data_IF_103055364281
#
_entry.id   IF_103055364281
#
_cell.length_a   1.000
_cell.length_b   1.000
_cell.length_c   1.000
_cell.angle_alpha   90.00
_cell.angle_beta   90.00
_cell.angle_gamma   90.00
#
_symmetry.space_group_name_H-M   'P 1'
#
loop_
_entity.id
_entity.type
_entity.pdbx_description
1 polymer ?
#
# COMPACT_ATOMS: atom_id res chain seq x y z
N UNK A 1 6.41 18.54 10.16
CA UNK A 1 6.86 17.68 9.60
C UNK A 1 8.04 16.64 9.39
N UNK A 2 9.13 17.57 9.59
CA UNK A 2 10.76 16.57 9.51
C UNK A 2 10.87 15.62 10.72
N UNK A 3 10.42 15.85 11.60
CA UNK A 3 10.47 15.39 12.89
C UNK A 3 9.72 13.82 12.38
N UNK A 4 8.59 13.53 12.38
CA UNK A 4 8.20 12.79 11.86
C UNK A 4 8.77 11.91 10.68
N UNK A 5 9.27 12.59 9.87
CA UNK A 5 9.54 11.96 8.41
C UNK A 5 11.06 11.33 9.33
N UNK A 6 11.88 12.16 9.67
CA UNK A 6 13.21 11.83 10.12
C UNK A 6 12.78 10.59 10.65
N UNK A 7 11.96 10.27 11.74
CA UNK A 7 12.01 9.29 12.56
C UNK A 7 11.55 7.67 12.05
N UNK A 8 10.65 7.55 10.67
CA UNK A 8 10.41 6.98 9.89
C UNK A 8 11.56 6.40 9.21
N UNK A 9 11.82 7.56 8.62
CA UNK A 9 13.15 7.45 7.47
C UNK A 9 14.12 6.31 8.42
N UNK A 10 14.71 6.56 9.18
CA UNK A 10 15.37 5.93 10.06
C UNK A 10 15.32 4.43 10.80
N UNK A 11 13.82 4.39 11.01
CA UNK A 11 13.51 3.11 11.02
C UNK A 11 13.20 2.27 9.93
N UNK A 12 13.26 2.39 8.66
CA UNK A 12 13.41 2.31 7.56
C UNK A 12 14.53 1.52 7.57
N UNK A 13 15.88 2.66 7.68
CA UNK A 13 16.94 2.43 7.29
C UNK A 13 17.67 1.39 8.46
N UNK A 14 17.58 1.19 9.52
CA UNK A 14 18.13 0.65 10.74
C UNK A 14 17.40 -0.40 10.85
N UNK A 15 16.38 -0.30 10.56
CA UNK A 15 15.23 -1.85 10.69
C UNK A 15 15.13 -2.82 9.14
N UNK A 16 16.13 -3.22 8.62
CA UNK A 16 15.99 -3.80 7.18
C UNK A 16 14.76 -4.71 6.90
N UNK A 17 14.18 -5.19 8.18
CA UNK A 17 13.34 -6.42 7.76
C UNK A 17 11.68 -5.48 6.87
N UNK A 18 11.92 -4.07 7.54
CA UNK A 18 11.16 -3.51 6.87
C UNK A 18 11.16 -2.95 5.44
N UNK A 19 12.02 -3.31 4.79
CA UNK A 19 12.01 -3.20 3.20
C UNK A 19 12.57 -4.16 2.63
N UNK A 20 13.81 -5.35 3.21
CA UNK A 20 13.43 -6.92 2.88
C UNK A 20 12.40 -7.59 2.52
N UNK A 21 11.51 -7.46 3.99
CA UNK A 21 10.20 -8.62 4.24
C UNK A 21 9.17 -8.32 2.87
N UNK A 22 8.86 -6.86 2.59
CA UNK A 22 7.82 -7.23 1.73
C UNK A 22 8.29 -7.26 0.14
N UNK A 23 9.79 -6.83 -0.02
CA UNK A 23 10.27 -6.75 -1.51
C UNK A 23 10.89 -8.38 -1.90
N UNK A 24 11.04 -8.82 -0.84
CA UNK A 24 11.28 -9.93 -0.86
C UNK A 24 9.93 -11.10 -1.33
N UNK A 25 9.08 -10.72 -0.17
CA UNK A 25 7.89 -11.65 -0.74
C UNK A 25 7.48 -11.24 -2.09
N UNK A 26 7.10 -9.78 -2.06
CA UNK A 26 6.95 -9.61 -3.84
C UNK A 26 7.49 -10.49 -4.62
N UNK A 27 9.09 -10.20 -4.86
CA UNK A 27 8.93 -11.26 -5.79
C UNK A 27 9.45 -12.28 -5.70
N UNK A 28 9.54 -13.07 -4.84
CA UNK A 28 9.14 -14.46 -4.57
C UNK A 28 8.15 -14.71 -4.84
N UNK A 29 6.70 -14.01 -4.59
CA UNK A 29 5.67 -14.81 -5.41
C UNK A 29 5.44 -14.43 -6.71
N UNK A 30 6.36 -13.56 -7.72
CA UNK A 30 6.47 -12.81 -8.54
C UNK A 30 6.75 -13.61 -9.44
N UNK A 31 7.67 -14.19 -8.90
CA UNK A 31 8.94 -15.19 -10.09
C UNK A 31 8.48 -16.54 -9.73
N UNK A 32 7.66 -17.06 -9.18
CA UNK A 32 6.84 -18.31 -8.92
C UNK A 32 5.96 -17.70 -10.12
N UNK A 33 5.02 -16.88 -10.32
CA UNK A 33 4.01 -16.60 -11.47
C UNK A 33 4.67 -16.48 -12.71
N UNK A 34 5.87 -16.42 -12.74
CA UNK A 34 7.10 -16.50 -14.37
C UNK A 34 7.25 -17.45 -14.65
N UNK A 35 7.52 -18.55 -13.65
CA UNK A 35 8.09 -19.84 -13.62
C UNK A 35 7.02 -20.68 -14.43
N UNK A 36 5.91 -20.74 -13.79
CA UNK A 36 4.08 -20.87 -14.15
C UNK A 36 3.84 -20.82 -15.35
N UNK A 37 4.82 -19.56 -15.98
CA UNK A 37 4.31 -19.73 -17.77
C UNK A 37 3.19 -19.25 -18.14
N UNK A 38 2.26 -18.64 -17.24
CA UNK A 38 1.31 -18.20 -17.52
C UNK A 38 0.90 -17.13 -18.81
N UNK A 39 -0.25 -17.91 -19.17
CA UNK A 39 -0.36 -16.88 -20.45
C UNK A 39 -0.31 -15.81 -20.57
N UNK A 40 -0.24 -14.95 -21.79
CA UNK A 40 -0.34 -13.50 -21.59
C UNK A 40 -1.26 -12.28 -21.11
N UNK A 41 -2.08 -12.90 -20.98
CA UNK A 41 -3.67 -12.24 -20.11
C UNK A 41 -3.62 -12.05 -18.70
N UNK A 42 -2.48 -13.11 -18.49
CA UNK A 42 -2.59 -13.39 -16.73
C UNK A 42 -1.13 -12.65 -16.25
N UNK A 43 -0.55 -12.30 -17.08
CA UNK A 43 0.97 -11.12 -16.66
C UNK A 43 0.55 -10.32 -15.81
N UNK A 44 -0.65 -9.47 -16.02
CA UNK A 44 -1.11 -8.50 -14.73
C UNK A 44 -1.47 -8.76 -13.48
N UNK A 45 -2.12 -9.72 -13.60
CA UNK A 45 -3.04 -10.73 -12.59
C UNK A 45 -1.75 -10.97 -11.39
N UNK A 46 -0.47 -11.79 -11.93
CA UNK A 46 0.83 -11.61 -11.23
C UNK A 46 0.85 -10.96 -10.75
N UNK A 47 1.36 -9.54 -11.32
CA UNK A 47 1.86 -8.17 -10.93
C UNK A 47 1.06 -7.84 -9.60
N UNK A 48 0.10 -7.81 -10.04
CA UNK A 48 -1.32 -7.54 -8.87
C UNK A 48 -1.34 -7.97 -7.73
N UNK A 49 -1.41 -9.55 -7.85
CA UNK A 49 -1.71 -10.68 -6.44
C UNK A 49 0.12 -9.79 -5.73
N UNK A 50 1.23 -10.15 -6.58
CA UNK A 50 2.34 -10.37 -5.44
C UNK A 50 2.05 -8.68 -5.29
N UNK A 51 1.68 -7.79 -6.15
CA UNK A 51 1.81 -6.64 -4.58
C UNK A 51 0.72 -6.12 -3.70
N UNK A 52 -0.24 -6.94 -4.27
CA UNK A 52 -1.51 -6.76 -2.94
C UNK A 52 -1.07 -7.55 -1.67
N UNK A 53 -0.35 -8.61 -1.88
CA UNK A 53 -0.11 -9.60 -1.09
C UNK A 53 0.71 -8.96 0.07
N UNK A 54 2.19 -8.27 -0.75
CA UNK A 54 3.56 -7.38 0.08
C UNK A 54 2.63 -6.35 0.30
N UNK A 55 1.80 -5.55 -0.05
CA UNK A 55 0.96 -4.08 0.55
C UNK A 55 0.58 -4.95 1.62
N UNK A 56 -0.56 -5.93 2.17
CA UNK A 56 -1.10 -6.65 2.74
C UNK A 56 -0.68 -6.72 4.02
N UNK A 57 0.81 -7.46 4.00
CA UNK A 57 1.72 -8.17 4.70
C UNK A 57 2.38 -6.50 5.96
N UNK A 58 2.76 -5.54 4.76
CA UNK A 58 3.65 -4.21 5.68
C UNK A 58 2.02 -3.46 6.08
N UNK A 59 1.04 -3.71 5.66
CA UNK A 59 -0.15 -3.01 6.60
C UNK A 59 -0.37 -3.60 7.67
N UNK A 60 -0.47 -4.70 7.87
CA UNK A 60 -0.56 -5.71 9.22
C UNK A 60 1.01 -5.05 10.55
N UNK A 61 2.08 -5.00 10.24
CA UNK A 61 3.56 -4.78 11.24
C UNK A 61 3.52 -3.19 11.05
N UNK A 62 2.68 -2.42 10.36
CA UNK A 62 2.90 -0.69 10.01
C UNK A 62 2.60 0.05 11.05
N UNK A 63 1.19 -0.31 11.97
CA UNK A 63 0.93 0.30 12.83
C UNK A 63 0.40 -0.88 14.09
N UNK A 64 0.99 -1.49 14.49
CA UNK A 64 1.16 -3.14 15.02
C UNK A 64 2.21 -2.37 15.88
N UNK A 65 3.45 -2.37 15.66
CA UNK A 65 4.42 -2.49 15.76
C UNK A 65 4.47 -1.36 16.92
N UNK A 66 4.19 -0.17 16.06
CA UNK A 66 4.37 1.58 17.10
C UNK A 66 3.50 1.35 18.07
N UNK A 67 1.90 0.31 18.12
CA UNK A 67 1.17 0.18 19.37
C UNK A 67 1.59 -0.76 19.78
N UNK A 68 2.56 -1.52 19.91
CA UNK A 68 3.10 -2.76 20.96
C UNK A 68 4.15 -2.12 21.69
N UNK A 69 4.48 -1.19 21.12
CA UNK A 69 5.50 0.16 21.61
C UNK A 69 5.43 1.01 22.34
N UNK A 70 4.02 0.99 22.57
CA UNK A 70 3.37 2.48 23.32
C UNK A 70 3.42 3.71 22.99
N UNK A 71 3.85 4.18 21.16
CA UNK A 71 4.52 5.11 20.69
C UNK A 71 2.99 5.83 20.04
N UNK A 72 2.31 5.50 19.84
CA UNK A 72 1.02 5.49 19.63
C UNK A 72 0.25 6.57 20.31
N UNK A 73 0.41 5.90 21.85
CA UNK A 73 -0.60 6.40 23.23
C UNK A 73 0.63 7.73 23.37
N UNK A 74 1.99 7.95 23.35
CA UNK A 74 2.91 8.73 23.85
C UNK A 74 2.62 9.92 22.81
N UNK A 75 2.43 9.36 21.69
CA UNK A 75 1.65 10.75 20.46
C UNK A 75 0.27 11.42 20.90
N UNK A 76 -0.44 10.95 21.04
CA UNK A 76 -1.67 11.17 21.78
C UNK A 76 -1.61 12.08 22.96
N UNK A 77 -0.76 11.24 23.38
CA UNK A 77 -0.65 12.28 25.23
C UNK A 77 0.14 13.79 24.45
N UNK A 78 1.02 13.80 23.91
CA UNK A 78 1.89 14.75 23.25
C UNK A 78 1.17 15.94 22.83
N UNK A 79 -0.08 15.40 22.11
CA UNK A 79 -0.88 16.37 21.45
C UNK A 79 0.17 16.53 20.05
N UNK A 80 0.70 15.81 19.64
CA UNK A 80 1.58 15.91 18.42
C UNK A 80 0.35 15.49 17.07
N UNK A 81 0.89 16.20 16.16
CA UNK A 81 0.41 16.12 15.01
C UNK A 81 -0.25 14.57 14.28
N UNK A 82 -0.87 14.10 14.67
CA UNK A 82 -1.33 12.47 14.23
C UNK A 82 -1.71 12.35 11.98
N UNK A 83 -1.96 13.46 11.64
CA UNK A 83 -2.30 13.72 10.73
C UNK A 83 -0.65 13.75 9.74
N UNK A 84 -0.16 14.52 10.33
CA UNK A 84 1.29 14.55 9.85
C UNK A 84 2.43 13.08 10.05
N UNK A 85 1.91 12.40 11.43
CA UNK A 85 2.36 10.78 11.39
C UNK A 85 2.22 9.80 10.13
N UNK A 86 0.83 9.65 9.81
CA UNK A 86 0.29 8.74 9.02
C UNK A 86 0.96 9.24 7.87
N UNK A 87 1.04 10.63 6.93
CA UNK A 87 1.69 11.13 5.91
C UNK A 87 2.72 10.62 6.13
N UNK A 88 3.75 10.78 6.79
CA UNK A 88 5.35 10.11 7.05
C UNK A 88 5.12 8.89 6.74
N UNK A 89 4.42 8.04 7.52
CA UNK A 89 4.63 6.44 7.26
C UNK A 89 4.05 6.51 5.81
N UNK A 90 3.12 6.99 4.79
CA UNK A 90 3.41 6.73 3.29
C UNK A 90 4.09 7.14 2.82
N UNK A 91 4.90 7.83 2.91
CA UNK A 91 5.88 8.71 2.21
C UNK A 91 6.84 8.05 2.32
N UNK A 92 7.44 7.45 3.10
CA UNK A 92 8.44 6.83 3.70
C UNK A 92 8.32 4.90 3.23
N UNK A 93 7.36 4.51 3.12
CA UNK A 93 6.72 3.56 2.24
C UNK A 93 6.60 3.60 0.96
N UNK A 94 6.28 4.56 0.24
CA UNK A 94 6.41 5.35 -0.90
C UNK A 94 7.89 5.18 -1.81
N UNK A 95 8.71 5.30 -0.81
CA UNK A 95 10.07 5.89 -1.43
C UNK A 95 10.95 4.25 -1.30
N UNK A 96 10.72 3.61 -0.03
CA UNK A 96 11.36 2.37 0.12
C UNK A 96 10.54 1.18 -0.45
N UNK A 97 9.49 0.90 -0.80
CA UNK A 97 8.45 0.14 -0.99
C UNK A 97 8.15 -0.16 -2.87
N UNK A 98 7.08 1.17 -2.64
CA UNK A 98 6.42 1.06 -4.02
C UNK A 98 7.68 1.34 -5.44
N UNK A 99 8.33 2.19 -5.30
CA UNK A 99 9.64 2.74 -6.11
C UNK A 99 10.31 1.55 -6.49
N UNK A 100 10.49 0.61 -5.44
CA UNK A 100 11.34 -0.24 -5.83
C UNK A 100 10.69 -1.74 -6.64
N UNK A 101 9.06 -1.65 -5.88
CA UNK A 101 8.45 -2.91 -6.31
C UNK A 101 7.82 -2.38 -8.01
N UNK A 102 8.17 -1.14 -8.34
CA UNK A 102 7.77 -0.71 -9.60
C UNK A 102 8.48 -1.25 -10.61
N UNK A 103 9.79 -0.59 -9.97
CA UNK A 103 11.17 -1.07 -10.69
C UNK A 103 11.47 -2.63 -11.28
N UNK A 104 11.12 -3.76 -9.68
CA UNK A 104 10.92 -4.65 -9.79
C UNK A 104 10.59 -5.13 -10.97
N UNK A 105 8.86 -4.83 -11.29
CA UNK A 105 7.96 -5.26 -11.89
C UNK A 105 8.45 -4.80 -13.47
N UNK A 106 8.97 -3.35 -13.72
CA UNK A 106 9.48 -3.01 -15.28
C UNK A 106 10.69 -4.28 -15.74
N UNK A 107 10.97 -3.61 -15.06
CA UNK A 107 12.26 -5.29 -15.13
C UNK A 107 12.38 -6.64 -15.61
N UNK A 108 11.38 -7.09 -15.20
CA UNK A 108 10.94 -8.30 -15.15
C UNK A 108 9.98 -8.41 -16.46
N UNK A 109 8.75 -7.91 -16.25
CA UNK A 109 7.61 -7.98 -17.26
C UNK A 109 7.87 -6.79 -18.65
N UNK A 110 8.69 -6.38 -18.41
CA UNK A 110 9.06 -4.61 -19.56
C UNK A 110 7.24 -3.88 -19.47
N UNK A 111 7.59 -2.70 -20.42
CA UNK A 111 6.34 -1.98 -20.95
C UNK A 111 5.62 -2.41 -21.36
N UNK A 112 3.87 -2.75 -21.23
CA UNK A 112 2.89 -3.16 -21.55
C UNK A 112 3.07 -2.26 -23.14
N UNK A 113 2.46 -2.97 -24.21
CA UNK A 113 2.43 -2.65 -25.25
C UNK A 113 1.01 -1.88 -25.51
N UNK A 114 1.30 -0.64 -26.15
CA UNK A 114 0.52 0.85 -25.88
C UNK A 114 0.34 1.56 -24.59
N UNK A 115 1.54 1.47 -24.28
CA UNK A 115 1.93 2.25 -22.77
C UNK A 115 2.92 2.69 -22.46
N UNK A 116 3.22 4.44 -22.43
CA UNK A 116 3.65 5.30 -22.23
C UNK A 116 4.53 4.67 -20.27
N UNK A 117 5.90 4.88 -20.49
CA UNK A 117 6.45 4.09 -18.96
C UNK A 117 5.70 5.57 -17.88
N UNK A 118 5.46 6.60 -18.12
CA UNK A 118 4.59 7.49 -17.31
C UNK A 118 3.47 7.01 -17.26
N UNK A 119 2.33 6.65 -18.17
CA UNK A 119 1.46 6.40 -17.48
C UNK A 119 1.19 5.06 -16.54
N UNK A 120 2.37 4.31 -17.19
CA UNK A 120 1.93 2.55 -16.76
C UNK A 120 2.68 2.81 -14.48
N UNK A 121 3.83 3.86 -15.04
CA UNK A 121 4.21 4.33 -13.68
C UNK A 121 3.28 5.27 -12.60
N UNK A 122 3.00 6.03 -13.00
CA UNK A 122 1.48 6.85 -12.35
C UNK A 122 0.74 5.65 -11.90
N UNK A 123 -0.17 5.23 -12.91
CA UNK A 123 -0.99 4.38 -12.64
C UNK A 123 -0.84 3.43 -11.49
N UNK A 124 0.33 2.57 -11.82
CA UNK A 124 0.46 1.60 -10.92
C UNK A 124 1.06 2.17 -9.32
N UNK A 125 1.65 3.08 -9.15
CA UNK A 125 1.83 4.18 -8.16
C UNK A 125 0.45 4.58 -7.19
N UNK A 126 -0.12 4.94 -8.04
CA UNK A 126 -1.33 5.30 -7.29
C UNK A 126 -1.72 4.00 -6.57
N UNK A 127 -2.50 2.89 -7.74
CA UNK A 127 -2.84 1.45 -7.35
C UNK A 127 -1.73 1.24 -6.19
N UNK A 128 -0.62 1.43 -5.55
CA UNK A 128 -0.36 0.48 -4.27
C UNK A 128 -0.55 2.09 -3.38
N UNK A 129 -0.37 2.79 -3.80
CA UNK A 129 -0.73 3.65 -2.45
C UNK A 129 -2.38 3.56 -1.93
N UNK A 130 -3.49 3.55 -3.04
CA UNK A 130 -4.53 3.41 -2.71
C UNK A 130 -4.81 2.15 -1.79
N UNK A 131 -4.24 1.03 -2.07
CA UNK A 131 -4.53 -0.10 -1.58
C UNK A 131 -3.29 -0.49 -0.19
N UNK A 132 -2.16 0.67 -0.06
CA UNK A 132 -1.74 0.32 1.42
C UNK A 132 -2.63 1.47 2.25
N UNK A 133 -3.58 2.48 2.37
CA UNK A 133 -4.25 3.38 2.89
C UNK A 133 -5.55 2.50 3.63
N UNK A 134 -6.51 1.43 2.32
CA UNK A 134 -7.11 1.02 2.54
C UNK A 134 -6.88 -0.74 3.53
N UNK A 135 -5.84 -1.05 3.24
CA UNK A 135 -5.31 -2.19 4.28
C UNK A 135 -4.35 -1.92 5.82
N UNK A 136 -3.74 -0.51 5.50
CA UNK A 136 -3.64 0.64 6.45
C UNK A 136 -4.82 0.59 7.37
N UNK A 137 -6.08 1.13 7.08
CA UNK A 137 -7.61 1.33 7.42
C UNK A 137 -8.12 -0.17 8.57
N UNK A 138 -7.84 -1.37 7.41
CA UNK A 138 -7.78 -2.42 8.19
C UNK A 138 -7.38 -2.76 9.13
N UNK A 139 -6.15 -2.57 9.13
CA UNK A 139 -5.33 -2.68 10.29
C UNK A 139 -5.08 -2.31 11.57
N UNK A 140 -5.21 -0.91 11.66
CA UNK A 140 -5.69 0.02 12.84
C UNK A 140 -6.97 -0.47 13.52
N UNK A 141 -7.94 -0.55 13.12
CA UNK A 141 -9.35 -1.48 13.24
C UNK A 141 -9.04 -2.65 14.18
N UNK A 142 -8.19 -3.35 13.21
CA UNK A 142 -8.32 -4.68 14.28
C UNK A 142 -7.01 -4.88 15.55
N UNK A 143 -6.51 -3.83 15.66
CA UNK A 143 -5.05 -3.64 16.48
C UNK A 143 -4.92 -4.43 17.48
N UNK A 144 -6.26 -4.43 18.37
CA UNK A 144 -6.83 -5.38 19.28
C UNK A 144 -7.30 -6.56 19.03
N UNK A 145 -7.44 -6.95 18.18
CA UNK A 145 -9.25 -7.98 17.95
C UNK A 145 -8.34 -9.39 16.50
N UNK A 146 -7.02 -9.32 16.34
CA UNK A 146 -5.89 -9.80 15.48
C UNK A 146 -6.14 -9.85 13.92
N UNK A 147 -5.77 -10.22 13.31
CA UNK A 147 -5.27 -9.41 11.73
C UNK A 147 -6.60 -10.39 10.85
N UNK A 148 -7.01 -10.94 11.39
CA UNK A 148 -8.82 -11.51 10.68
C UNK A 148 -9.50 -10.38 10.46
N UNK A 149 -9.64 -9.30 10.92
CA UNK A 149 -10.59 -8.20 10.84
C UNK A 149 -10.45 -7.32 9.94
N UNK A 150 -8.69 -7.09 9.36
CA UNK A 150 -8.28 -6.22 8.68
C UNK A 150 -8.65 -6.92 7.09
N UNK A 151 -9.11 -7.64 7.03
CA UNK A 151 -9.48 -8.30 5.41
C UNK A 151 -10.95 -8.19 5.57
N UNK A 152 -11.48 -8.59 6.45
CA UNK A 152 -13.30 -7.63 6.71
C UNK A 152 -13.84 -6.55 6.17
N UNK A 153 -12.94 -5.87 6.83
CA UNK A 153 -13.33 -4.24 6.63
C UNK A 153 -13.27 -3.66 5.60
N UNK A 154 -11.89 -3.87 5.10
CA UNK A 154 -11.58 -3.52 3.86
C UNK A 154 -12.03 -4.25 2.42
N UNK A 155 -12.59 -5.25 2.29
CA UNK A 155 -12.97 -5.97 1.22
C UNK A 155 -14.27 -4.98 0.24
N UNK A 156 -14.86 -3.89 1.33
CA UNK A 156 -16.15 -3.06 0.37
C UNK A 156 -15.33 -2.98 -0.37
N UNK A 157 -14.04 -2.02 0.02
CA UNK A 157 -13.43 -1.02 -0.84
C UNK A 157 -12.55 -1.38 -1.82
N UNK A 158 -12.40 -2.91 -1.73
CA UNK A 158 -11.30 -3.67 -2.36
C UNK A 158 -12.00 -4.22 -3.73
N UNK A 159 -13.42 -4.59 -3.55
CA UNK A 159 -13.57 -4.89 -4.87
C UNK A 159 -14.26 -3.97 -6.03
N UNK A 160 -14.53 -2.97 -5.32
CA UNK A 160 -14.72 -1.50 -6.89
C UNK A 160 -13.00 -1.24 -7.06
N UNK A 161 -12.39 -1.40 -6.21
CA UNK A 161 -10.73 -0.68 -7.00
C UNK A 161 -10.10 -1.82 -7.85
N UNK A 162 -10.77 -3.54 -6.97
CA UNK A 162 -10.25 -4.62 -8.44
C UNK A 162 -10.93 -4.77 -9.63
N UNK A 163 -11.99 -4.19 -9.78
CA UNK A 163 -12.39 -4.11 -10.81
C UNK A 163 -11.94 -2.93 -11.76
N UNK A 164 -11.86 -1.87 -11.36
CA UNK A 164 -11.21 -0.25 -12.38
C UNK A 164 -9.68 -0.75 -12.29
N UNK A 165 -9.08 -1.70 -11.61
CA UNK A 165 -7.57 -1.94 -11.98
C UNK A 165 -7.54 -2.96 -12.84
N UNK A 166 -8.36 -4.28 -13.05
CA UNK A 166 -8.97 -4.92 -14.15
C UNK A 166 -8.71 -4.10 -15.62
N UNK A 167 -9.88 -3.14 -15.38
CA UNK A 167 -10.56 -2.63 -16.71
C UNK A 167 -9.29 -1.20 -17.44
N UNK A 168 -8.28 -0.88 -16.54
CA UNK A 168 -7.03 -0.30 -16.88
C UNK A 168 -6.21 -0.80 -17.58
N UNK A 169 -5.45 -2.16 -17.07
CA UNK A 169 -4.14 -2.72 -16.91
C UNK A 169 -4.77 -4.15 -17.85
N UNK A 170 -5.58 -4.51 -17.86
CA UNK A 170 -6.17 -5.64 -18.71
C UNK A 170 -7.10 -5.51 -19.46
N UNK A 171 -8.40 -4.77 -19.69
CA UNK A 171 -8.93 -4.35 -20.58
C UNK A 171 -8.57 -3.31 -21.68
N UNK A 172 -8.03 -2.10 -20.99
CA UNK A 172 -6.88 -1.17 -22.16
C UNK A 172 -8.14 -0.44 -21.75
N UNK A 173 -9.03 -0.20 -21.50
CA UNK A 173 -9.96 1.02 -21.01
C UNK A 173 -9.63 2.10 -20.45
N UNK A 174 -8.13 2.56 -20.86
CA UNK A 174 -7.38 3.49 -19.83
C UNK A 174 -7.93 4.89 -19.45
N UNK A 175 -8.55 5.45 -20.24
CA UNK A 175 -9.05 7.15 -20.24
C UNK A 175 -10.06 7.42 -18.76
N UNK A 176 -11.21 6.30 -19.39
CA UNK A 176 -12.24 6.10 -17.86
C UNK A 176 -11.80 5.87 -16.60
N UNK A 177 -10.86 4.66 -16.79
CA UNK A 177 -10.31 3.70 -15.25
C UNK A 177 -9.09 4.31 -14.62
N UNK A 178 -8.77 5.20 -15.36
CA UNK A 178 -7.03 6.01 -14.73
C UNK A 178 -8.09 7.03 -14.19
N UNK A 179 -8.91 7.70 -14.54
CA UNK A 179 -9.73 9.50 -13.87
C UNK A 179 -10.53 8.54 -12.81
N UNK A 180 -11.28 7.47 -12.75
CA UNK A 180 -11.41 6.95 -11.58
C UNK A 180 -10.24 6.16 -10.40
N UNK A 181 -9.54 6.07 -11.24
CA UNK A 181 -8.72 5.59 -9.77
C UNK A 181 -7.75 6.02 -9.14
N UNK A 182 -7.96 7.62 -10.11
CA UNK A 182 -7.52 9.17 -9.63
C UNK A 182 -8.30 9.75 -8.72
N UNK A 183 -9.53 9.36 -8.96
CA UNK A 183 -10.48 9.63 -8.22
C UNK A 183 -10.04 9.05 -6.46
N UNK A 184 -10.34 7.69 -6.95
CA UNK A 184 -10.68 6.90 -5.61
C UNK A 184 -8.66 7.07 -5.00
N UNK A 185 -7.61 7.69 -5.36
CA UNK A 185 -7.04 7.89 -4.88
C UNK A 185 -6.60 9.20 -4.10
N UNK A 186 -7.38 9.74 -4.74
CA UNK A 186 -7.73 11.53 -3.83
C UNK A 186 -8.92 10.97 -2.39
N UNK A 187 -9.62 10.11 -3.05
CA UNK A 187 -10.46 10.01 -1.69
C UNK A 187 -9.71 9.07 -0.98
N UNK A 188 -8.94 8.02 -0.91
CA UNK A 188 -8.21 7.54 0.21
C UNK A 188 -6.93 8.27 0.73
N UNK A 189 -6.61 8.93 -0.16
CA UNK A 189 -5.59 10.00 0.80
C UNK A 189 -5.80 11.05 1.36
N UNK A 190 -7.07 11.16 1.38
CA UNK A 190 -7.70 12.68 1.82
C UNK A 190 -8.73 12.28 3.11
N UNK A 191 -9.78 11.29 2.71
CA UNK A 191 -10.82 10.94 3.64
C UNK A 191 -10.95 9.58 4.47
N UNK A 192 -9.72 8.38 3.71
CA UNK A 192 -9.05 7.28 4.76
C UNK A 192 -7.94 7.46 5.59
N UNK A 193 -7.37 8.50 5.16
CA UNK A 193 -6.17 8.67 6.65
C UNK A 193 -6.85 9.84 7.06
N UNK A 194 -8.18 10.93 7.14
CA UNK A 194 -8.50 10.85 8.34
C UNK A 194 -9.50 10.05 9.22
N UNK A 195 -9.67 9.37 8.55
CA UNK A 195 -10.50 8.35 9.04
C UNK A 195 -9.61 7.17 10.17
N UNK A 196 -8.37 6.79 9.87
CA UNK A 196 -6.98 6.36 10.18
C UNK A 196 -6.86 7.07 11.07
N UNK A 197 -6.81 8.17 11.19
CA UNK A 197 -6.09 9.47 12.24
C UNK A 197 -7.42 9.31 13.45
N UNK A 198 -8.47 9.10 13.23
CA UNK A 198 -9.63 9.13 14.14
C UNK A 198 -9.64 7.40 14.59
N UNK A 199 -9.67 6.72 13.99
CA UNK A 199 -9.42 5.17 14.46
C UNK A 199 -8.53 5.02 15.68
N UNK A 200 -6.82 5.69 15.40
CA UNK A 200 -5.81 5.83 15.99
C UNK A 200 -6.22 6.22 17.32
N UNK A 201 -7.26 7.15 17.29
CA UNK A 201 -7.91 7.83 18.62
C UNK A 201 -8.63 6.80 19.48
N UNK A 202 -9.32 6.38 18.62
CA UNK A 202 -10.01 5.93 19.34
C UNK A 202 -9.47 4.40 20.38
N UNK A 203 -8.60 3.72 19.39
CA UNK A 203 -7.85 2.72 19.66
C UNK A 203 -6.96 2.71 20.45
N UNK A 204 -6.46 4.05 21.00
CA UNK A 204 -5.49 4.30 21.93
C UNK A 204 -6.48 5.08 23.33
N UNK A 205 -7.60 4.81 23.33
CA UNK A 205 -8.51 5.05 24.88
C UNK A 205 -8.72 3.35 25.15
#
# INVERSE_FOLDING_TARGET
>A
MGRFLTREFLLFINIPKHIYLPLSIYSIIYVIFIILDLSSELKFANIFISSFIAVFIISEANFKEDFESGVIEKLIIENENLTMYVFSKLLVQFLFIFIPMLAIGLVFNGLPENLSLFKYSISYLACLLTLSIFFNLGSIVSIRKGSSLNALITIPFLIPFIILVKGLFVDGQWIPNFYFLMAYFIFSISFINLVIVRVIRIQAK
#
